data_IF_352533833065
#
_entry.id   IF_352533833065
#
_cell.length_a   1.000
_cell.length_b   1.000
_cell.length_c   1.000
_cell.angle_alpha   90.00
_cell.angle_beta   90.00
_cell.angle_gamma   90.00
#
_symmetry.space_group_name_H-M   'P 1'
#
loop_
_entity.id
_entity.type
_entity.pdbx_description
1 polymer ?
#
# COMPACT_ATOMS: atom_id res chain seq x y z
N UNK A 1 5.62 -38.72 27.55
CA UNK A 1 6.41 -39.02 27.75
C UNK A 1 7.82 -38.88 26.39
N UNK A 2 6.88 -38.20 25.67
CA UNK A 2 7.83 -38.35 23.66
C UNK A 2 7.63 -36.55 23.71
N UNK A 3 8.99 -36.65 23.35
CA UNK A 3 9.47 -35.14 22.69
C UNK A 3 9.27 -35.26 21.50
N UNK A 4 9.23 -33.49 20.88
CA UNK A 4 8.96 -33.49 19.42
C UNK A 4 9.63 -33.46 18.79
N UNK A 5 9.91 -33.88 17.98
CA UNK A 5 10.79 -33.99 16.63
C UNK A 5 11.17 -33.01 15.79
N UNK A 6 9.81 -31.83 15.67
CA UNK A 6 10.02 -30.88 14.82
C UNK A 6 8.87 -29.96 15.59
N UNK A 7 8.90 -28.49 15.43
CA UNK A 7 8.19 -27.47 15.13
C UNK A 7 7.98 -26.64 14.28
N UNK A 8 6.83 -26.31 13.72
CA UNK A 8 6.71 -25.35 12.78
C UNK A 8 5.81 -24.24 13.54
N UNK A 9 6.14 -23.13 12.33
CA UNK A 9 5.58 -21.98 13.13
C UNK A 9 5.21 -21.16 11.79
N UNK A 10 4.64 -20.04 11.66
CA UNK A 10 4.17 -18.90 11.01
C UNK A 10 4.58 -17.39 11.21
N UNK A 11 5.16 -16.36 10.36
CA UNK A 11 5.66 -15.45 10.89
C UNK A 11 4.61 -14.69 9.73
N UNK A 12 3.99 -13.58 10.13
CA UNK A 12 3.23 -12.51 9.25
C UNK A 12 4.42 -11.51 9.00
N UNK A 13 4.90 -10.76 8.19
CA UNK A 13 5.82 -9.65 7.84
C UNK A 13 5.60 -9.00 7.23
N UNK A 14 5.03 -7.66 7.53
CA UNK A 14 4.72 -6.69 6.99
C UNK A 14 6.46 -5.46 6.81
N UNK A 15 7.09 -5.15 5.46
CA UNK A 15 8.19 -4.89 4.82
C UNK A 15 7.62 -3.20 4.57
N UNK A 16 8.35 -2.27 4.69
CA UNK A 16 8.14 -0.71 4.54
C UNK A 16 8.85 -0.35 2.99
N UNK A 17 8.20 0.74 2.77
CA UNK A 17 9.02 0.90 1.42
C UNK A 17 10.74 0.76 1.17
N UNK A 18 10.96 0.98 2.17
CA UNK A 18 12.61 0.97 2.07
C UNK A 18 13.64 -0.39 2.11
N UNK A 19 12.49 -1.28 1.88
CA UNK A 19 13.51 -2.55 1.90
C UNK A 19 12.91 -3.42 0.54
N UNK A 20 13.91 -4.22 0.72
CA UNK A 20 13.43 -5.22 -0.33
C UNK A 20 12.63 -6.39 -0.08
N UNK A 21 11.98 -7.24 -0.51
CA UNK A 21 11.65 -8.35 0.43
C UNK A 21 12.28 -9.89 0.12
N UNK A 22 13.33 -9.62 -0.74
CA UNK A 22 14.95 -10.57 -0.89
C UNK A 22 15.96 -10.24 0.08
N UNK A 23 15.98 -9.07 0.35
CA UNK A 23 17.00 -8.59 1.78
C UNK A 23 16.42 -8.57 2.95
N UNK A 24 14.68 -8.50 3.25
CA UNK A 24 14.81 -8.66 4.60
C UNK A 24 14.57 -10.32 5.09
N UNK A 25 14.40 -10.84 3.58
CA UNK A 25 14.75 -12.16 3.97
C UNK A 25 15.58 -13.23 4.45
N UNK A 26 16.94 -12.28 3.66
CA UNK A 26 18.27 -12.64 3.96
C UNK A 26 18.48 -12.20 5.35
N UNK A 27 18.14 -11.06 5.78
CA UNK A 27 18.29 -10.72 7.01
C UNK A 27 17.92 -11.60 8.13
N UNK A 28 16.58 -12.12 7.82
CA UNK A 28 16.09 -13.28 8.92
C UNK A 28 17.24 -14.52 8.77
N UNK A 29 17.13 -15.41 7.56
CA UNK A 29 18.07 -16.13 7.56
C UNK A 29 19.17 -16.29 8.16
N UNK A 30 19.93 -14.99 7.89
CA UNK A 30 21.72 -14.24 8.53
C UNK A 30 21.35 -14.72 10.20
N UNK A 31 20.06 -13.96 10.85
CA UNK A 31 19.82 -14.54 12.12
C UNK A 31 19.07 -15.71 13.32
N UNK A 32 18.66 -16.25 12.20
CA UNK A 32 18.19 -18.21 12.53
C UNK A 32 18.77 -18.86 11.81
N UNK A 33 18.66 -20.25 12.50
CA UNK A 33 19.47 -21.28 12.54
C UNK A 33 18.16 -22.52 11.82
N UNK A 34 17.03 -22.00 12.04
CA UNK A 34 15.86 -22.96 11.14
C UNK A 34 16.09 -22.75 9.62
N UNK A 35 15.02 -23.86 9.24
CA UNK A 35 14.59 -23.57 7.89
C UNK A 35 13.51 -22.68 7.89
N UNK A 36 13.54 -21.61 6.44
CA UNK A 36 12.82 -20.42 6.55
C UNK A 36 12.38 -20.74 4.61
N UNK A 37 11.42 -20.74 4.62
CA UNK A 37 10.54 -20.72 3.17
C UNK A 37 9.47 -19.94 2.96
N UNK A 38 10.02 -18.49 2.38
CA UNK A 38 9.05 -17.42 1.93
C UNK A 38 7.69 -18.06 1.06
N UNK A 39 6.33 -17.74 1.42
CA UNK A 39 5.63 -18.41 0.20
C UNK A 39 5.25 -17.65 -1.14
N UNK A 40 5.85 -16.25 -0.68
CA UNK A 40 5.92 -15.92 -1.81
C UNK A 40 6.64 -14.28 -2.14
N UNK A 41 7.36 -13.37 -2.98
CA UNK A 41 8.07 -12.17 -2.88
C UNK A 41 7.09 -11.35 -3.90
N UNK A 42 6.18 -11.69 -4.50
CA UNK A 42 5.25 -10.84 -5.48
C UNK A 42 4.86 -9.79 -5.29
N UNK A 43 4.12 -9.58 -3.64
CA UNK A 43 3.34 -8.41 -3.32
C UNK A 43 4.71 -7.77 -2.62
N UNK A 44 4.92 -6.64 -3.61
CA UNK A 44 5.62 -5.71 -2.97
C UNK A 44 5.20 -4.40 -1.73
N UNK A 45 6.50 -3.88 -1.20
CA UNK A 45 5.77 -2.72 -0.84
C UNK A 45 6.21 -1.39 -1.92
N UNK A 46 5.38 0.11 -1.84
CA UNK A 46 5.30 0.68 -2.89
C UNK A 46 5.33 2.15 -1.87
N UNK A 47 6.38 2.95 -2.99
CA UNK A 47 5.82 4.48 -3.23
C UNK A 47 6.19 5.13 -3.94
N UNK A 48 5.41 6.42 -3.97
CA UNK A 48 5.30 7.71 -4.68
C UNK A 48 6.14 8.78 -4.49
N UNK A 49 7.36 9.26 -5.02
CA UNK A 49 8.17 10.59 -4.89
C UNK A 49 6.76 11.85 -4.31
N UNK A 50 7.31 12.57 -3.25
CA UNK A 50 5.98 13.50 -2.78
C UNK A 50 6.10 15.31 -3.96
N UNK A 51 7.33 15.02 -5.09
CA UNK A 51 7.52 15.07 -5.98
C UNK A 51 6.94 15.41 -7.36
N UNK A 52 5.91 14.21 -7.28
CA UNK A 52 5.57 13.75 -8.47
C UNK A 52 4.06 14.12 -8.74
N UNK A 53 4.06 14.72 -9.67
CA UNK A 53 2.85 16.29 -10.48
C UNK A 53 1.50 15.25 -9.79
N UNK A 54 0.97 14.19 -9.77
CA UNK A 54 -0.36 13.83 -9.37
C UNK A 54 -0.41 14.29 -7.58
N UNK A 55 0.72 13.89 -6.92
CA UNK A 55 0.86 14.24 -5.69
C UNK A 55 0.74 15.61 -5.13
N UNK A 56 1.83 16.72 -5.93
CA UNK A 56 1.15 17.77 -5.82
C UNK A 56 0.29 18.03 -5.97
N UNK A 57 -0.22 18.07 -7.08
CA UNK A 57 -2.09 18.21 -7.38
C UNK A 57 -3.20 17.72 -6.62
N UNK A 58 -2.50 17.09 -5.69
CA UNK A 58 -3.64 16.21 -4.26
C UNK A 58 -3.48 17.42 -3.11
N UNK A 59 -1.59 17.46 -2.93
CA UNK A 59 -1.75 18.38 -1.81
C UNK A 59 -2.51 19.91 -2.01
N UNK A 60 -2.40 20.61 -3.65
CA UNK A 60 -2.81 21.79 -3.72
C UNK A 60 -4.37 21.79 -3.80
N UNK A 61 -5.07 20.07 -3.69
CA UNK A 61 -6.57 20.23 -3.51
C UNK A 61 -6.53 20.01 -1.75
N UNK A 62 -6.00 20.27 -1.13
CA UNK A 62 -5.91 20.06 0.38
C UNK A 62 -5.73 18.96 1.16
N UNK A 63 -5.22 17.82 0.35
CA UNK A 63 -5.12 16.48 0.69
C UNK A 63 -3.53 16.58 1.54
N UNK A 64 -4.14 15.11 2.37
CA UNK A 64 -2.71 15.05 2.99
C UNK A 64 -1.93 13.58 2.82
N UNK A 65 -0.94 13.56 2.97
CA UNK A 65 -0.08 11.87 2.66
C UNK A 65 -0.06 11.31 3.48
N UNK A 66 -0.09 9.78 3.49
CA UNK A 66 0.22 8.72 4.43
C UNK A 66 0.59 7.62 4.50
N UNK A 67 1.70 6.74 4.80
CA UNK A 67 1.25 5.75 4.72
C UNK A 67 0.18 4.60 4.61
N UNK A 68 -0.24 3.66 3.81
CA UNK A 68 -1.58 2.69 4.38
C UNK A 68 -0.58 1.22 4.30
N UNK A 69 -0.97 0.38 6.14
CA UNK A 69 -0.79 -0.21 6.25
C UNK A 69 -1.34 -1.51 5.79
N UNK A 70 -2.27 -1.39 4.91
CA UNK A 70 -3.37 -2.01 3.98
C UNK A 70 -2.83 -2.59 2.51
N UNK A 71 -1.93 -3.54 2.40
CA UNK A 71 -2.06 -4.62 1.12
C UNK A 71 -3.05 -3.86 0.02
N UNK A 72 -3.02 -3.55 -1.05
CA UNK A 72 -3.70 -3.69 -2.43
C UNK A 72 -2.97 -4.09 -4.07
N UNK A 73 -3.97 -3.93 -4.85
CA UNK A 73 -3.08 -4.45 -6.39
C UNK A 73 -1.89 -3.72 -6.37
N UNK A 74 -1.41 -2.45 -5.67
CA UNK A 74 -0.24 -1.62 -5.57
C UNK A 74 0.92 -2.01 -5.67
N UNK A 75 0.40 -3.42 -4.58
CA UNK A 75 1.65 -4.19 -4.49
C UNK A 75 2.37 -5.05 -5.90
N UNK A 76 1.54 -5.12 -6.83
CA UNK A 76 1.80 -5.63 -7.81
C UNK A 76 2.12 -4.93 -9.21
N UNK A 77 1.86 -3.24 -8.97
CA UNK A 77 2.48 -2.40 -9.81
C UNK A 77 3.99 -1.99 -9.79
N UNK A 78 4.31 -1.89 -10.54
CA UNK A 78 6.37 -1.95 -10.75
C UNK A 78 6.66 -0.67 -11.01
N UNK A 79 5.45 0.30 -11.27
CA UNK A 79 5.82 1.84 -10.82
C UNK A 79 5.19 2.82 -9.96
N UNK A 80 5.69 4.12 -9.80
CA UNK A 80 5.14 4.81 -8.77
C UNK A 80 3.50 5.34 -9.29
N UNK A 81 3.09 4.69 -8.12
CA UNK A 81 1.26 4.76 -8.04
C UNK A 81 0.90 5.32 -6.94
N UNK A 82 -0.31 6.07 -6.90
CA UNK A 82 -1.08 6.69 -5.95
C UNK A 82 -2.11 5.67 -5.82
N UNK A 83 -2.68 5.63 -4.33
CA UNK A 83 -3.57 5.32 -3.89
C UNK A 83 -4.70 5.95 -3.04
N UNK A 84 -5.58 6.68 -3.96
CA UNK A 84 -6.55 7.34 -3.34
C UNK A 84 -8.28 6.90 -3.57
N UNK A 85 -9.44 7.30 -2.31
CA UNK A 85 -10.63 6.87 -2.70
C UNK A 85 -11.48 7.39 -1.95
N UNK A 86 -12.93 7.85 -2.39
CA UNK A 86 -13.74 8.01 -0.92
C UNK A 86 -13.59 7.10 0.28
N UNK A 87 -14.63 7.16 1.03
CA UNK A 87 -15.32 6.65 1.95
C UNK A 87 -13.99 6.24 3.46
N UNK A 88 -14.40 5.62 4.14
CA UNK A 88 -13.22 5.42 5.49
C UNK A 88 -13.14 3.75 5.34
N UNK A 89 -11.69 4.01 5.28
CA UNK A 89 -11.24 2.34 5.52
C UNK A 89 -11.72 1.37 7.16
N UNK A 90 -11.83 2.07 7.92
CA UNK A 90 -12.41 1.46 8.76
C UNK A 90 -13.96 0.58 9.01
N UNK A 91 -14.40 1.01 7.36
CA UNK A 91 -16.10 0.73 7.55
C UNK A 91 -15.42 -0.56 6.67
N UNK A 92 -14.39 -0.96 6.06
CA UNK A 92 -14.62 -1.94 5.06
C UNK A 92 -14.32 -3.46 5.88
N UNK A 93 -15.24 -4.20 5.34
CA UNK A 93 -15.29 -5.92 6.22
C UNK A 93 -15.97 -5.54 7.45
N UNK A 94 -16.54 -5.03 7.68
CA UNK A 94 -17.50 -4.33 8.69
C UNK A 94 -19.18 -4.99 8.24
N UNK A 95 -19.72 -5.30 9.22
CA UNK A 95 -21.25 -5.28 9.31
C UNK A 95 -21.81 -4.25 8.81
N UNK A 96 -22.64 -4.34 7.64
CA UNK A 96 -23.55 -2.93 7.31
C UNK A 96 -22.35 -2.23 6.51
N UNK A 97 -21.41 -2.21 6.30
CA UNK A 97 -20.12 -1.48 5.30
C UNK A 97 -21.15 -0.41 4.22
N UNK A 98 -21.04 0.52 4.57
CA UNK A 98 -21.54 1.78 3.77
C UNK A 98 -20.82 2.73 2.83
N UNK A 99 -21.34 3.52 2.16
CA UNK A 99 -20.85 5.01 1.91
C UNK A 99 -21.81 5.98 1.62
N UNK A 100 -21.45 7.16 1.57
CA UNK A 100 -22.63 8.39 1.63
C UNK A 100 -22.44 9.18 0.18
N UNK A 101 -23.88 9.43 0.03
CA UNK A 101 -23.36 9.78 -1.52
C UNK A 101 -22.69 11.22 -1.65
N UNK A 102 -22.65 12.24 -0.10
CA UNK A 102 -21.74 13.10 -0.16
C UNK A 102 -20.03 12.93 -0.77
N UNK A 103 -19.82 11.42 -0.01
CA UNK A 103 -18.28 11.15 0.05
C UNK A 103 -18.35 10.44 -1.57
N UNK A 104 -19.09 9.95 -2.34
CA UNK A 104 -18.90 9.69 -3.47
C UNK A 104 -18.96 11.37 -4.57
N UNK A 105 -19.60 12.25 -4.47
CA UNK A 105 -19.96 13.90 -4.83
C UNK A 105 -18.14 14.26 -4.87
N UNK A 106 -18.36 14.23 -3.36
CA UNK A 106 -16.94 14.50 -3.04
C UNK A 106 -15.59 14.11 -3.79
N UNK A 107 -15.54 12.73 -3.82
CA UNK A 107 -14.55 11.73 -4.75
C UNK A 107 -14.71 12.36 -5.78
N UNK A 108 -15.52 12.24 -6.66
CA UNK A 108 -15.51 12.73 -8.43
C UNK A 108 -15.07 13.90 -8.51
N UNK A 109 -15.57 15.22 -7.57
CA UNK A 109 -14.71 16.20 -7.39
C UNK A 109 -13.27 16.58 -7.32
N UNK A 110 -12.76 15.78 -6.25
CA UNK A 110 -11.40 15.88 -6.44
C UNK A 110 -11.12 14.68 -7.79
N UNK A 111 -11.22 13.83 -8.04
CA UNK A 111 -10.39 13.23 -9.03
C UNK A 111 -10.45 13.71 -10.38
N UNK A 112 -11.68 14.36 -10.48
CA UNK A 112 -11.51 15.46 -11.74
C UNK A 112 -10.57 16.64 -11.62
N UNK A 113 -11.19 17.49 -10.62
CA UNK A 113 -9.58 18.34 -10.24
C UNK A 113 -8.20 18.05 -10.29
N UNK A 114 -7.81 17.07 -9.59
CA UNK A 114 -6.56 16.60 -9.46
C UNK A 114 -6.03 15.72 -10.91
N UNK A 115 -6.71 15.27 -11.73
CA UNK A 115 -6.46 15.08 -13.55
C UNK A 115 -6.32 16.36 -14.02
N UNK A 116 -7.04 16.60 -13.96
CA UNK A 116 -7.49 18.22 -14.90
C UNK A 116 -6.10 18.82 -14.71
N UNK A 117 -5.61 18.99 -13.27
CA UNK A 117 -4.30 19.72 -13.31
C UNK A 117 -2.74 19.05 -14.07
N UNK A 118 -3.02 17.41 -13.98
CA UNK A 118 -1.47 16.82 -14.22
C UNK A 118 -1.82 17.05 -15.82
N UNK A 119 -3.17 16.86 -16.37
CA UNK A 119 -3.18 16.55 -17.95
C UNK A 119 -2.97 18.07 -18.42
N UNK A 120 -3.54 18.86 -17.89
CA UNK A 120 -3.19 20.58 -18.48
C UNK A 120 -1.69 21.12 -18.19
N UNK A 121 -1.25 20.58 -17.27
CA UNK A 121 0.49 20.54 -17.22
C UNK A 121 0.94 19.99 -18.65
N UNK A 122 0.40 18.89 -18.92
CA UNK A 122 1.26 18.75 -19.85
C UNK A 122 1.39 18.88 -21.50
N UNK A 123 0.45 19.93 -21.32
CA UNK A 123 -0.30 20.62 -22.54
C UNK A 123 0.96 22.04 -23.11
N UNK A 124 2.22 22.03 -22.19
CA UNK A 124 3.01 23.32 -23.14
C UNK A 124 4.22 22.76 -23.19
#
# INVERSE_FOLDING_TARGET
>A
NVVPPQCNFVVDIRVNELYGFEEVLHIIQKHTHCNIKARSMRLKSSSIPLDHPIVKAGIHAGRTCYGSPTTSDKALIPFPALKIGPGDSARSHSANEYIHLHEIQEGIELYVNMLEQVIAGESR
#
